data_IF_633645918990
#
_entry.id   IF_633645918990
#
_cell.length_a   1.000
_cell.length_b   1.000
_cell.length_c   1.000
_cell.angle_alpha   90.00
_cell.angle_beta   90.00
_cell.angle_gamma   90.00
#
_symmetry.space_group_name_H-M   'P 1'
#
loop_
_entity.id
_entity.type
_entity.pdbx_description
1 polymer ?
#
# COMPACT_ATOMS: atom_id res chain seq x y z
N UNK A 1 12.31 -7.01 3.97
CA UNK A 1 12.96 -8.37 4.63
C UNK A 1 13.22 -9.19 3.78
N UNK A 2 13.89 -10.41 4.42
CA UNK A 2 13.81 -11.63 3.91
C UNK A 2 12.13 -12.58 3.78
N UNK A 3 11.87 -12.88 2.88
CA UNK A 3 10.83 -13.80 3.17
C UNK A 3 10.54 -14.45 3.56
N UNK A 4 9.79 -14.97 4.54
CA UNK A 4 9.29 -15.99 5.59
C UNK A 4 8.16 -16.80 5.45
N UNK A 5 7.47 -17.70 5.57
CA UNK A 5 6.42 -18.66 6.46
C UNK A 5 6.40 -19.47 6.97
N UNK A 6 5.90 -19.51 8.35
CA UNK A 6 5.86 -20.82 8.76
C UNK A 6 4.75 -21.77 8.37
N UNK A 7 5.12 -22.97 8.48
CA UNK A 7 4.11 -23.77 8.04
C UNK A 7 2.93 -23.91 9.20
N UNK A 8 1.53 -24.00 8.83
CA UNK A 8 0.29 -23.87 10.15
C UNK A 8 0.49 -24.62 11.11
N UNK A 9 1.08 -25.76 10.53
CA UNK A 9 0.63 -26.90 11.85
C UNK A 9 2.09 -27.20 12.50
N UNK A 10 1.82 -26.85 13.64
CA UNK A 10 3.05 -27.84 14.47
C UNK A 10 3.38 -28.98 14.50
N UNK A 11 4.71 -29.25 14.68
CA UNK A 11 5.18 -30.67 14.76
C UNK A 11 4.70 -31.39 16.15
N UNK A 12 5.10 -32.59 16.15
CA UNK A 12 5.61 -33.59 15.51
C UNK A 12 4.88 -33.90 14.20
N UNK A 13 5.17 -34.06 13.52
CA UNK A 13 4.21 -34.35 11.56
C UNK A 13 5.06 -35.93 11.62
N UNK A 14 3.49 -36.14 10.96
CA UNK A 14 2.72 -37.92 10.82
C UNK A 14 2.93 -38.06 9.51
N UNK A 15 3.87 -38.14 8.78
CA UNK A 15 4.71 -38.79 7.16
C UNK A 15 4.15 -39.67 6.95
N UNK A 16 3.48 -40.62 6.23
CA UNK A 16 3.54 -42.10 5.84
C UNK A 16 3.72 -42.27 4.46
N UNK A 17 4.16 -43.10 4.12
CA UNK A 17 4.87 -43.36 2.88
C UNK A 17 4.00 -43.94 1.75
N UNK A 18 3.71 -42.89 0.55
CA UNK A 18 2.71 -42.84 -0.24
C UNK A 18 1.11 -42.20 0.24
N UNK A 19 1.71 -41.36 0.67
CA UNK A 19 0.53 -40.95 1.35
C UNK A 19 -0.03 -39.45 1.35
N UNK A 20 1.56 -38.99 2.09
CA UNK A 20 1.48 -37.27 2.41
C UNK A 20 3.01 -36.83 2.71
N UNK A 21 3.95 -37.87 1.58
CA UNK A 21 5.33 -37.85 2.08
C UNK A 21 6.05 -37.38 0.72
N UNK A 22 5.57 -36.53 0.02
CA UNK A 22 5.84 -35.70 -1.22
C UNK A 22 5.36 -34.25 -1.09
N UNK A 23 6.57 -33.42 -1.05
CA UNK A 23 6.18 -31.66 -1.19
C UNK A 23 6.44 -31.67 -2.28
N UNK A 24 5.71 -30.43 -2.96
CA UNK A 24 5.81 -30.03 -4.11
C UNK A 24 5.92 -28.46 -4.13
N UNK A 25 6.74 -27.71 -4.44
CA UNK A 25 7.93 -26.64 -4.20
C UNK A 25 8.54 -25.64 -5.06
N UNK A 26 7.96 -24.41 -5.60
CA UNK A 26 9.35 -23.99 -6.83
C UNK A 26 9.63 -22.78 -6.01
N UNK A 27 10.93 -22.64 -6.47
CA UNK A 27 11.69 -21.53 -5.68
C UNK A 27 12.37 -20.94 -6.72
N UNK A 28 12.09 -19.44 -6.60
CA UNK A 28 12.50 -18.13 -7.47
C UNK A 28 11.51 -18.58 -8.57
N UNK A 29 12.19 -18.26 -9.76
CA UNK A 29 11.63 -18.21 -11.46
C UNK A 29 12.00 -19.83 -11.73
N UNK A 30 12.25 -21.10 -10.91
CA UNK A 30 12.93 -22.14 -11.18
C UNK A 30 11.30 -23.22 -11.64
N UNK A 31 11.48 -24.14 -11.97
CA UNK A 31 10.59 -25.30 -12.74
C UNK A 31 10.42 -25.57 -10.87
N UNK A 32 8.98 -25.99 -10.87
CA UNK A 32 8.44 -26.41 -9.70
C UNK A 32 9.44 -28.30 -9.41
N UNK A 33 9.82 -28.40 -8.28
CA UNK A 33 10.16 -29.41 -7.81
C UNK A 33 9.88 -30.11 -7.05
N UNK A 34 9.67 -31.92 -6.92
CA UNK A 34 9.14 -33.08 -5.97
C UNK A 34 10.09 -33.18 -4.93
N UNK A 35 9.72 -33.10 -3.49
CA UNK A 35 10.79 -33.32 -2.80
C UNK A 35 10.27 -34.56 -1.85
N UNK A 36 10.71 -35.52 -1.93
CA UNK A 36 10.56 -36.20 -1.13
C UNK A 36 10.99 -36.44 0.36
N UNK A 37 9.67 -36.45 1.55
CA UNK A 37 10.04 -36.33 3.01
C UNK A 37 10.12 -37.17 3.69
N UNK A 38 10.96 -36.88 4.82
CA UNK A 38 11.21 -38.20 5.94
C UNK A 38 9.95 -39.00 6.41
N UNK A 39 9.77 -40.22 6.32
CA UNK A 39 8.63 -40.72 7.43
C UNK A 39 8.58 -41.04 8.73
N UNK A 40 7.21 -41.31 9.01
CA UNK A 40 7.51 -41.37 10.28
C UNK A 40 6.80 -40.60 11.14
N UNK A 41 7.05 -40.76 12.45
CA UNK A 41 6.66 -39.38 13.63
C UNK A 41 7.84 -38.09 13.67
N UNK A 42 7.97 -37.20 12.92
CA UNK A 42 9.08 -36.20 12.60
C UNK A 42 9.03 -34.91 13.16
N UNK A 43 9.63 -34.65 14.15
CA UNK A 43 10.25 -33.96 14.88
C UNK A 43 10.16 -32.21 13.80
N UNK A 44 9.73 -30.64 13.62
CA UNK A 44 9.88 -29.81 13.64
C UNK A 44 11.07 -29.60 12.75
N UNK A 45 12.47 -29.64 13.83
CA UNK A 45 14.16 -29.86 14.03
C UNK A 45 14.26 -30.53 13.07
N UNK A 46 14.33 -31.96 12.96
CA UNK A 46 14.62 -32.81 11.72
C UNK A 46 13.81 -32.38 10.72
N UNK A 47 12.91 -32.65 10.32
CA UNK A 47 11.82 -32.10 9.12
C UNK A 47 12.55 -30.89 8.44
N UNK A 48 12.87 -29.79 9.32
CA UNK A 48 13.70 -28.78 8.53
C UNK A 48 15.31 -28.98 8.41
N UNK A 49 16.11 -29.79 8.98
CA UNK A 49 17.36 -30.42 8.53
C UNK A 49 17.35 -30.52 7.29
N UNK A 50 16.26 -31.90 7.21
CA UNK A 50 16.19 -32.53 6.03
C UNK A 50 15.71 -31.78 4.57
N UNK A 51 14.98 -30.95 5.31
CA UNK A 51 14.05 -29.79 3.92
C UNK A 51 15.62 -28.97 3.60
N UNK A 52 16.29 -28.58 4.56
CA UNK A 52 17.48 -27.67 3.90
C UNK A 52 18.92 -28.35 3.77
N UNK A 53 18.67 -29.71 3.55
CA UNK A 53 19.65 -30.62 2.41
C UNK A 53 18.96 -30.75 1.19
N UNK A 54 17.98 -30.67 1.07
CA UNK A 54 17.42 -30.83 0.29
C UNK A 54 17.26 -29.70 -1.13
N UNK A 55 16.58 -28.71 -0.22
CA UNK A 55 16.81 -27.10 -1.02
C UNK A 55 17.65 -26.12 -0.14
N UNK A 56 18.83 -26.43 -0.88
CA UNK A 56 19.94 -25.55 -0.08
C UNK A 56 19.57 -23.96 -0.59
N UNK A 57 18.70 -23.62 -1.83
CA UNK A 57 18.57 -21.95 -1.95
C UNK A 57 17.60 -21.50 -1.02
N UNK A 58 16.97 -21.95 -0.22
CA UNK A 58 16.05 -21.75 1.07
C UNK A 58 16.64 -21.72 2.35
N UNK A 59 16.08 -21.28 3.30
CA UNK A 59 16.43 -21.24 4.63
C UNK A 59 15.45 -22.26 5.22
N UNK A 60 15.35 -23.45 6.22
CA UNK A 60 14.80 -23.94 6.74
C UNK A 60 14.71 -23.28 8.52
N UNK A 61 14.00 -22.83 9.10
CA UNK A 61 14.33 -22.59 10.73
C UNK A 61 13.09 -23.41 11.67
N UNK A 62 12.83 -23.70 12.69
CA UNK A 62 11.95 -23.64 13.70
C UNK A 62 11.74 -22.67 14.43
N UNK A 63 10.40 -22.55 14.93
CA UNK A 63 9.98 -21.09 15.69
C UNK A 63 8.35 -21.94 16.19
N UNK A 64 8.60 -22.08 17.79
CA UNK A 64 7.22 -22.33 18.40
C UNK A 64 6.75 -23.97 17.50
N UNK A 65 7.60 -24.54 17.57
CA UNK A 65 7.48 -26.33 16.92
C UNK A 65 7.13 -26.30 15.77
N UNK A 66 7.36 -25.28 14.84
CA UNK A 66 6.90 -24.68 13.57
C UNK A 66 8.13 -24.84 12.38
N UNK A 67 7.88 -25.74 11.68
CA UNK A 67 8.97 -25.07 10.40
C UNK A 67 9.04 -23.73 9.43
N UNK A 68 9.89 -22.89 9.77
CA UNK A 68 9.86 -21.93 9.21
C UNK A 68 10.27 -22.23 7.60
N UNK A 69 9.95 -21.62 6.40
CA UNK A 69 10.59 -21.58 5.38
C UNK A 69 10.53 -19.74 4.65
N UNK A 70 12.46 -18.94 4.23
CA UNK A 70 12.83 -18.37 4.13
C UNK A 70 13.77 -18.14 3.14
N UNK A 71 13.51 -17.60 2.32
CA UNK A 71 14.57 -17.03 0.87
C UNK A 71 15.80 -16.74 1.70
N UNK A 72 17.32 -17.02 1.11
CA UNK A 72 18.58 -16.43 1.90
C UNK A 72 18.86 -14.73 1.77
N UNK A 73 18.19 -14.58 0.62
CA UNK A 73 18.07 -12.88 0.44
C UNK A 73 16.93 -12.46 0.47
N UNK A 74 16.83 -10.90 0.74
CA UNK A 74 16.03 -10.26 0.04
C UNK A 74 15.92 -9.96 -1.51
N UNK A 75 14.98 -10.18 -1.77
CA UNK A 75 14.07 -10.05 -3.18
C UNK A 75 13.36 -9.63 -3.56
N UNK A 76 13.06 -9.28 -4.88
CA UNK A 76 12.04 -8.65 -5.51
C UNK A 76 10.94 -9.31 -6.67
N UNK A 77 10.09 -9.91 -6.13
CA UNK A 77 9.20 -11.30 -6.70
C UNK A 77 8.94 -12.09 -5.78
N UNK A 78 8.45 -13.15 -6.13
CA UNK A 78 8.32 -14.53 -5.43
C UNK A 78 9.44 -15.08 -5.14
N UNK A 79 9.87 -15.06 -3.88
CA UNK A 79 11.59 -16.07 -3.59
C UNK A 79 10.71 -17.89 -3.62
N UNK A 80 9.50 -18.38 -3.05
CA UNK A 80 8.95 -19.40 -3.33
C UNK A 80 7.54 -19.77 -3.46
N UNK A 81 7.05 -20.97 -4.51
CA UNK A 81 5.52 -21.27 -4.24
C UNK A 81 5.34 -22.09 -3.73
N UNK A 82 3.82 -22.88 -3.57
CA UNK A 82 3.41 -23.78 -3.51
C UNK A 82 2.42 -23.98 -4.42
N UNK A 83 2.96 -24.37 -5.75
CA UNK A 83 2.18 -24.40 -7.05
C UNK A 83 0.80 -25.19 -6.45
N UNK A 84 -0.23 -25.56 -7.04
CA UNK A 84 -1.67 -26.35 -7.02
C UNK A 84 -1.52 -27.25 -7.85
N UNK A 85 -1.66 -28.83 -7.65
CA UNK A 85 -0.86 -29.29 -8.30
C UNK A 85 -2.14 -30.11 -9.04
N UNK A 86 -3.23 -29.42 -8.59
CA UNK A 86 -4.81 -29.45 -9.86
C UNK A 86 -4.76 -28.55 -10.68
N UNK A 87 -4.22 -27.70 -10.74
CA UNK A 87 -4.00 -26.50 -12.20
C UNK A 87 -2.89 -27.37 -13.61
N UNK A 88 -1.87 -28.25 -13.37
CA UNK A 88 -1.59 -29.16 -14.15
C UNK A 88 -2.48 -30.29 -14.29
N UNK A 89 -2.92 -30.76 -13.79
CA UNK A 89 -3.71 -32.24 -14.13
C UNK A 89 -5.35 -31.81 -13.51
N UNK A 90 -6.26 -31.34 -14.19
CA UNK A 90 -7.86 -31.60 -13.26
C UNK A 90 -8.33 -32.99 -12.90
N UNK A 91 -7.48 -33.68 -13.11
CA UNK A 91 -7.78 -35.47 -12.48
C UNK A 91 -7.26 -35.24 -11.17
N UNK A 92 -7.34 -35.14 -10.33
CA UNK A 92 -7.57 -35.09 -8.46
C UNK A 92 -6.83 -36.57 -8.33
N UNK A 93 -6.91 -37.88 -9.63
CA UNK A 93 -6.68 -38.97 -9.32
C UNK A 93 -5.09 -39.88 -9.08
N UNK A 94 -4.28 -38.92 -9.73
CA UNK A 94 -3.18 -39.33 -9.81
C UNK A 94 -2.12 -39.42 -8.43
N UNK A 95 -1.70 -40.55 -8.06
CA UNK A 95 -0.63 -40.58 -6.89
C UNK A 95 0.22 -39.82 -6.49
N UNK A 96 0.35 -38.91 -7.33
CA UNK A 96 1.58 -38.12 -7.10
C UNK A 96 0.60 -36.84 -6.31
N UNK A 97 -0.51 -36.67 -6.98
CA UNK A 97 -1.26 -35.06 -6.51
C UNK A 97 -1.89 -35.34 -4.70
N UNK A 98 -2.59 -36.89 -5.16
CA UNK A 98 -3.48 -36.85 -3.65
C UNK A 98 -1.78 -37.04 -2.52
N UNK A 99 -0.65 -37.34 -3.20
CA UNK A 99 0.73 -37.54 -2.26
C UNK A 99 1.16 -36.27 -1.71
N UNK A 100 0.98 -34.89 -2.80
CA UNK A 100 1.03 -33.46 -2.46
C UNK A 100 0.22 -33.20 -1.58
N UNK A 101 -1.41 -32.93 -2.20
CA UNK A 101 -2.52 -32.14 -1.09
C UNK A 101 -2.07 -32.89 0.33
N UNK A 102 -2.02 -34.20 0.55
CA UNK A 102 -1.87 -35.02 1.58
C UNK A 102 0.19 -34.46 2.83
N UNK A 103 0.79 -33.93 2.38
CA UNK A 103 1.69 -33.31 2.62
C UNK A 103 1.84 -32.13 2.96
N UNK A 104 1.05 -31.40 1.94
CA UNK A 104 0.48 -29.55 2.28
C UNK A 104 -0.45 -29.76 3.46
N UNK A 105 -1.45 -30.67 3.46
CA UNK A 105 -2.35 -30.62 4.84
C UNK A 105 -1.68 -30.93 5.96
N UNK A 106 -0.61 -32.40 6.05
CA UNK A 106 -0.06 -32.27 7.61
C UNK A 106 0.73 -31.29 7.70
N UNK A 107 1.29 -30.55 6.54
CA UNK A 107 2.30 -29.69 7.35
C UNK A 107 1.74 -28.46 7.18
N UNK A 108 0.55 -27.70 7.06
CA UNK A 108 -0.40 -26.89 7.19
C UNK A 108 -0.29 -25.50 5.83
N UNK A 109 0.49 -26.20 4.91
CA UNK A 109 0.68 -25.54 3.34
C UNK A 109 -0.18 -25.02 2.93
N UNK A 110 -0.84 -24.30 2.51
CA UNK A 110 -1.68 -23.89 1.65
C UNK A 110 -1.77 -24.04 0.04
N UNK A 111 -1.72 -24.71 -0.81
CA UNK A 111 -2.18 -24.71 -2.31
C UNK A 111 -2.22 -23.70 -2.99
N UNK A 112 -1.58 -23.15 -4.01
CA UNK A 112 -0.95 -21.88 -4.83
C UNK A 112 -0.65 -20.70 -3.76
N UNK A 113 -0.23 -20.87 -2.91
CA UNK A 113 0.32 -19.70 -1.89
C UNK A 113 1.78 -19.18 -2.33
N UNK A 114 2.12 -18.05 -2.80
CA UNK A 114 3.79 -17.68 -2.97
C UNK A 114 3.88 -16.68 -2.45
N UNK A 115 4.71 -16.87 -1.71
CA UNK A 115 5.57 -16.42 -0.55
C UNK A 115 6.53 -15.27 -1.04
N UNK A 116 6.14 -14.08 -1.68
CA UNK A 116 7.03 -12.82 -2.07
C UNK A 116 7.40 -11.84 -1.37
N UNK A 117 8.60 -11.41 -1.83
CA UNK A 117 9.53 -10.53 -0.78
C UNK A 117 9.02 -9.14 -1.82
N UNK A 118 8.36 -8.20 -1.45
CA UNK A 118 8.16 -6.95 -1.72
C UNK A 118 8.93 -6.03 -0.84
N UNK A 119 9.74 -5.44 -2.28
CA UNK A 119 10.08 -4.11 -1.35
C UNK A 119 9.26 -3.46 -2.27
N UNK A 120 8.55 -2.53 -1.47
CA UNK A 120 7.51 -1.50 -2.09
C UNK A 120 8.46 -0.33 -2.49
N UNK A 121 8.98 0.12 -1.74
CA UNK A 121 9.84 1.24 -1.72
C UNK A 121 11.22 0.87 -0.74
N UNK A 122 12.60 1.05 -1.60
CA UNK A 122 14.10 1.60 -0.45
C UNK A 122 13.38 2.08 0.17
N UNK A 123 14.41 2.09 1.53
CA UNK A 123 14.10 2.86 2.52
C UNK A 123 14.99 4.11 2.43
N UNK A 124 14.42 4.64 2.95
CA UNK A 124 14.85 6.86 3.02
C UNK A 124 15.01 7.10 4.09
N UNK A 125 15.83 8.39 4.24
CA UNK A 125 16.10 8.91 5.56
C UNK A 125 16.16 10.79 4.89
N UNK A 126 16.31 11.33 5.69
CA UNK A 126 15.91 13.03 5.61
C UNK A 126 17.27 12.95 5.80
N UNK A 127 18.12 14.30 5.22
CA UNK A 127 19.42 14.36 5.27
C UNK A 127 19.60 16.34 5.07
N UNK A 128 20.42 16.33 6.37
CA UNK A 128 20.69 18.07 6.02
C UNK A 128 21.30 18.17 4.28
N UNK A 129 20.35 19.05 3.37
CA UNK A 129 21.21 19.55 2.47
C UNK A 129 22.44 20.64 2.77
N UNK A 130 23.54 19.68 2.46
CA UNK A 130 25.17 20.33 2.55
C UNK A 130 25.25 21.43 1.18
N UNK A 131 24.34 21.24 0.39
CA UNK A 131 24.68 22.63 -0.66
C UNK A 131 23.71 23.90 0.02
N UNK A 132 22.62 23.56 0.68
CA UNK A 132 22.03 24.47 1.25
C UNK A 132 22.70 25.76 2.21
N UNK A 133 22.24 26.88 2.47
CA UNK A 133 22.97 28.16 3.24
C UNK A 133 22.08 27.57 4.68
N UNK A 134 21.42 27.36 4.63
CA UNK A 134 20.03 26.95 5.50
C UNK A 134 19.96 25.86 6.43
N UNK A 135 20.54 26.04 7.40
CA UNK A 135 20.66 24.74 8.24
C UNK A 135 19.36 24.32 8.62
N UNK A 136 18.36 24.52 8.45
CA UNK A 136 16.84 23.30 8.56
C UNK A 136 16.38 23.19 6.89
N UNK A 137 17.33 23.27 6.09
CA UNK A 137 17.16 22.65 4.50
C UNK A 137 17.44 20.93 5.05
N UNK A 138 16.36 20.16 4.11
CA UNK A 138 16.38 18.90 4.33
C UNK A 138 15.58 18.29 3.06
N UNK A 139 16.89 16.96 2.38
CA UNK A 139 16.79 16.13 1.18
C UNK A 139 16.45 14.59 1.85
N UNK A 140 15.58 14.08 0.79
CA UNK A 140 15.14 13.08 1.12
C UNK A 140 15.99 12.11 0.12
N UNK A 141 16.62 11.23 0.73
CA UNK A 141 17.85 9.89 -0.02
C UNK A 141 17.49 9.13 0.49
N UNK A 142 16.92 8.55 -0.58
CA UNK A 142 16.94 6.95 -0.94
C UNK A 142 18.20 6.00 -0.53
N UNK A 143 18.08 4.77 -0.06
CA UNK A 143 19.55 4.11 0.03
C UNK A 143 19.65 3.10 -1.06
N UNK A 144 18.77 3.15 -1.97
CA UNK A 144 18.92 2.84 -3.22
C UNK A 144 18.30 3.58 -4.72
N UNK A 145 18.72 3.56 -5.67
CA UNK A 145 17.85 4.18 -6.29
C UNK A 145 16.19 3.59 -6.30
N UNK A 146 15.51 4.39 -6.88
CA UNK A 146 14.01 4.37 -7.21
C UNK A 146 14.24 3.78 -8.60
N UNK A 147 13.74 2.28 -8.51
CA UNK A 147 13.75 2.11 -10.46
C UNK A 147 11.96 1.80 -10.50
N UNK A 148 11.27 3.11 -11.44
CA UNK A 148 10.30 3.23 -11.48
C UNK A 148 9.89 3.02 -13.16
N UNK A 149 9.01 2.20 -12.84
CA UNK A 149 8.73 2.09 -14.72
C UNK A 149 7.38 3.31 -15.04
N UNK A 150 6.65 4.20 -13.74
CA UNK A 150 6.42 5.26 -14.06
C UNK A 150 6.44 6.42 -13.58
N UNK A 151 6.77 7.38 -14.12
CA UNK A 151 7.66 8.60 -13.97
C UNK A 151 6.85 9.41 -12.99
N UNK A 152 5.96 9.11 -12.18
CA UNK A 152 5.18 9.61 -11.02
C UNK A 152 5.77 9.02 -9.77
N UNK A 153 6.26 10.20 -8.89
CA UNK A 153 6.68 9.69 -7.49
C UNK A 153 5.96 10.83 -6.69
N UNK A 154 4.53 10.48 -5.60
CA UNK A 154 3.91 10.94 -5.25
C UNK A 154 4.51 11.00 -3.54
N UNK A 155 5.10 12.07 -3.08
CA UNK A 155 5.41 12.46 -1.80
C UNK A 155 4.08 13.07 -0.87
N UNK A 156 3.61 11.99 0.15
CA UNK A 156 2.79 13.00 0.78
C UNK A 156 3.42 13.35 2.45
N UNK A 157 3.76 14.76 3.21
CA UNK A 157 4.34 14.88 4.53
C UNK A 157 3.60 15.64 5.34
N UNK A 158 3.49 15.30 6.12
CA UNK A 158 2.82 16.82 7.22
C UNK A 158 3.90 17.81 7.88
N UNK A 159 3.66 18.81 7.92
CA UNK A 159 4.28 19.89 8.51
C UNK A 159 3.78 20.79 9.46
N UNK A 160 4.37 21.47 9.98
CA UNK A 160 3.54 22.56 10.96
C UNK A 160 3.53 23.62 10.14
N UNK A 161 2.05 24.42 10.44
CA UNK A 161 1.70 25.18 9.91
C UNK A 161 2.65 26.22 9.25
N UNK A 162 3.63 26.31 10.10
CA UNK A 162 4.78 27.94 10.05
C UNK A 162 5.83 27.25 8.81
N UNK A 163 6.08 25.55 8.28
CA UNK A 163 6.90 25.47 7.41
C UNK A 163 6.09 24.54 6.13
N UNK A 164 5.04 25.04 6.27
CA UNK A 164 4.22 24.69 4.74
C UNK A 164 4.67 25.76 3.82
N UNK A 165 4.86 25.52 2.87
CA UNK A 165 5.50 25.98 1.61
C UNK A 165 4.22 25.92 0.88
N UNK A 166 3.13 25.34 1.04
CA UNK A 166 2.00 25.54 -0.12
C UNK A 166 1.26 27.02 0.91
N UNK A 167 1.07 26.77 2.43
CA UNK A 167 -0.13 27.69 2.80
C UNK A 167 0.75 28.80 3.94
N UNK A 168 2.36 28.49 4.07
CA UNK A 168 2.89 29.80 4.60
C UNK A 168 2.24 30.43 5.87
N UNK A 169 1.90 29.26 6.84
CA UNK A 169 1.39 29.36 8.42
C UNK A 169 -0.07 29.64 8.04
N UNK A 170 -0.59 30.66 7.11
CA UNK A 170 -2.05 30.90 7.24
C UNK A 170 -2.71 29.42 7.29
N UNK A 171 -2.45 28.52 7.46
CA UNK A 171 -3.69 27.01 7.23
C UNK A 171 -4.65 27.22 6.61
N UNK A 172 -4.63 27.97 5.46
CA UNK A 172 -5.39 28.37 4.50
C UNK A 172 -4.76 28.44 3.56
N UNK A 173 -4.97 27.47 2.43
CA UNK A 173 -4.57 27.27 0.78
C UNK A 173 -5.31 28.14 -0.09
N UNK A 174 -4.30 29.40 -0.49
CA UNK A 174 -4.75 30.17 -1.48
C UNK A 174 -4.47 29.67 -2.85
N UNK A 175 -5.44 30.35 -3.52
CA UNK A 175 -5.48 30.04 -5.34
C UNK A 175 -3.95 30.45 -5.88
N UNK A 176 -2.95 31.14 -5.33
CA UNK A 176 -1.72 31.21 -5.58
C UNK A 176 -0.99 30.72 -4.70
N UNK A 177 0.20 30.62 -6.05
CA UNK A 177 1.61 29.75 -5.24
C UNK A 177 2.49 31.00 -4.87
N UNK A 178 2.97 30.66 -3.58
CA UNK A 178 4.45 31.83 -3.56
C UNK A 178 5.78 31.05 -4.43
N UNK A 179 5.86 32.11 -5.34
CA UNK A 179 7.14 31.63 -6.03
C UNK A 179 7.94 32.36 -5.77
N UNK A 180 9.16 32.19 -4.98
CA UNK A 180 9.98 33.59 -4.36
C UNK A 180 9.20 34.64 -3.59
N UNK A 181 9.60 35.93 -4.01
CA UNK A 181 8.85 36.98 -3.80
C UNK A 181 7.30 36.97 -4.23
N UNK A 182 7.41 36.24 -5.19
CA UNK A 182 6.21 36.61 -6.23
C UNK A 182 4.93 35.85 -6.08
N UNK A 183 3.81 36.55 -6.67
CA UNK A 183 2.72 35.54 -6.45
C UNK A 183 2.30 35.07 -7.86
N UNK A 184 2.29 33.66 -8.11
CA UNK A 184 1.24 33.05 -9.58
C UNK A 184 0.40 32.45 -9.26
N UNK A 185 -0.57 32.67 -10.17
CA UNK A 185 -1.87 32.34 -10.09
C UNK A 185 -2.36 30.75 -10.75
N UNK A 186 -2.87 30.35 -10.14
CA UNK A 186 -2.80 28.62 -10.32
C UNK A 186 -3.99 28.50 -11.39
N UNK A 187 -3.58 27.81 -12.38
CA UNK A 187 -4.18 27.61 -13.62
C UNK A 187 -4.87 26.07 -14.04
N UNK A 188 -5.64 26.53 -14.98
CA UNK A 188 -5.75 25.14 -15.78
C UNK A 188 -6.65 24.17 -14.04
N UNK A 189 -5.89 22.58 -14.67
CA UNK A 189 -6.08 21.64 -14.21
C UNK A 189 -6.26 21.52 -11.98
N UNK A 190 -4.74 21.85 -12.52
CA UNK A 190 -4.14 22.65 -10.70
C UNK A 190 -5.44 23.49 -10.36
N UNK A 191 -6.18 24.60 -10.74
CA UNK A 191 -7.22 25.30 -10.14
C UNK A 191 -8.23 24.87 -10.07
N UNK A 192 -8.46 24.02 -10.79
CA UNK A 192 -9.42 22.70 -10.64
C UNK A 192 -9.58 21.87 -9.59
N UNK A 193 -8.39 21.47 -9.50
CA UNK A 193 -7.94 20.73 -8.32
C UNK A 193 -8.35 21.08 -6.69
N UNK A 194 -7.54 22.13 -7.17
CA UNK A 194 -7.44 22.95 -5.62
C UNK A 194 -8.98 23.44 -5.19
N UNK A 195 -9.92 23.89 -6.38
CA UNK A 195 -11.17 24.24 -5.77
C UNK A 195 -12.11 23.20 -5.67
N UNK A 196 -11.68 21.88 -6.07
CA UNK A 196 -12.31 20.57 -5.62
C UNK A 196 -12.21 20.17 -4.43
N UNK A 197 -10.70 20.32 -3.98
CA UNK A 197 -10.20 20.32 -2.47
C UNK A 197 -10.81 21.03 -1.35
N UNK A 198 -10.77 22.56 -1.68
CA UNK A 198 -11.89 23.29 -1.03
C UNK A 198 -12.79 23.28 -0.84
N UNK A 199 -13.65 23.11 -1.54
CA UNK A 199 -15.35 22.44 -1.39
C UNK A 199 -14.66 20.99 -0.46
N UNK A 200 -14.07 20.36 -0.96
CA UNK A 200 -14.30 18.90 -0.32
C UNK A 200 -14.00 18.98 1.35
N UNK A 201 -12.64 19.53 1.65
CA UNK A 201 -12.35 19.90 2.61
C UNK A 201 -12.66 20.97 3.93
N UNK A 202 -13.42 21.63 3.39
CA UNK A 202 -14.35 22.81 3.75
C UNK A 202 -15.11 21.87 4.75
N UNK A 203 -15.59 22.09 6.04
CA UNK A 203 -16.45 21.92 6.58
C UNK A 203 -17.85 22.21 6.73
N UNK A 204 -18.70 21.55 6.34
CA UNK A 204 -20.19 22.45 6.18
C UNK A 204 -20.26 23.16 7.70
N UNK A 205 -20.09 24.56 7.53
CA UNK A 205 -21.32 25.51 8.69
C UNK A 205 -19.41 26.39 9.25
N UNK A 206 -18.77 26.07 8.40
CA UNK A 206 -17.39 26.83 8.75
C UNK A 206 -17.25 27.92 8.20
N UNK A 207 -17.69 27.79 7.19
CA UNK A 207 -17.57 28.88 5.44
C UNK A 207 -18.11 30.19 6.42
N UNK A 208 -17.60 31.52 6.78
CA UNK A 208 -18.28 32.47 7.29
C UNK A 208 -19.46 33.20 7.11
N UNK A 209 -19.31 33.00 5.25
CA UNK A 209 -20.26 33.69 4.91
C UNK A 209 -21.54 32.90 3.88
N UNK A 210 -21.09 31.39 3.40
CA UNK A 210 -21.97 30.33 3.43
C UNK A 210 -22.00 29.38 3.96
N UNK A 211 -22.50 29.21 4.75
CA UNK A 211 -22.51 28.05 5.70
C UNK A 211 -22.78 27.00 5.29
N UNK A 212 -23.70 26.53 4.36
CA UNK A 212 -23.70 25.16 3.82
C UNK A 212 -22.90 24.97 2.83
N UNK A 213 -22.11 25.69 2.55
CA UNK A 213 -20.37 25.61 1.76
C UNK A 213 -19.79 24.10 2.41
N UNK A 214 -19.11 23.45 2.04
CA UNK A 214 -18.24 22.62 2.33
C UNK A 214 -19.11 21.15 2.03
N UNK A 215 -18.38 19.93 2.63
CA UNK A 215 -18.66 18.46 3.00
C UNK A 215 -18.52 18.20 4.40
N UNK A 216 -19.18 17.15 4.48
CA UNK A 216 -18.79 16.01 5.79
C UNK A 216 -17.82 15.21 5.62
N UNK A 217 -17.16 15.21 4.48
CA UNK A 217 -16.18 13.99 4.67
C UNK A 217 -14.86 13.77 5.56
N UNK A 218 -14.81 15.39 6.26
CA UNK A 218 -13.71 15.47 7.58
C UNK A 218 -13.72 14.72 8.35
N UNK A 219 -15.53 14.89 8.68
CA UNK A 219 -16.29 14.46 10.01
C UNK A 219 -15.85 13.08 10.25
N UNK A 220 -16.15 12.54 8.80
CA UNK A 220 -16.34 11.03 8.83
C UNK A 220 -14.47 9.97 8.86
N UNK A 221 -13.77 10.96 8.59
CA UNK A 221 -12.44 10.22 8.51
C UNK A 221 -12.38 10.07 10.35
N UNK A 222 -11.87 8.64 10.39
CA UNK A 222 -11.84 8.11 11.74
C UNK A 222 -12.87 7.21 12.61
N UNK A 223 -14.08 7.75 12.12
CA UNK A 223 -15.87 6.82 12.31
C UNK A 223 -15.33 5.55 12.05
N UNK A 224 -15.68 4.72 13.33
CA UNK A 224 -15.54 3.13 12.86
C UNK A 224 -16.81 2.69 12.23
N UNK A 225 -16.46 1.62 11.51
CA UNK A 225 -17.22 1.63 10.01
C UNK A 225 -18.56 1.35 9.81
N UNK A 226 -19.85 1.35 11.15
CA UNK A 226 -20.95 1.51 10.71
C UNK A 226 -21.90 2.30 11.92
N UNK A 227 -22.08 3.17 11.79
CA UNK A 227 -23.58 3.91 12.41
C UNK A 227 -25.10 3.83 11.53
N UNK A 228 -25.51 2.61 11.57
CA UNK A 228 -26.91 2.41 11.18
C UNK A 228 -26.56 1.64 10.20
N UNK A 229 -27.34 1.54 9.42
CA UNK A 229 -27.47 0.77 8.02
C UNK A 229 -27.05 1.06 7.01
N UNK A 230 -26.02 2.15 6.60
CA UNK A 230 -25.27 2.76 5.90
C UNK A 230 -23.82 2.24 6.20
N UNK A 231 -22.97 1.91 5.17
CA UNK A 231 -21.38 1.92 5.17
C UNK A 231 -21.00 3.31 5.32
N UNK A 232 -19.72 3.36 5.56
CA UNK A 232 -18.83 5.00 6.04
C UNK A 232 -18.55 5.05 4.59
N UNK A 233 -18.37 3.98 3.56
CA UNK A 233 -17.71 4.28 2.25
C UNK A 233 -18.97 5.37 1.45
N UNK A 234 -20.07 4.32 2.33
CA UNK A 234 -21.81 4.62 1.16
C UNK A 234 -21.70 6.43 1.71
N UNK A 235 -21.23 6.59 3.17
CA UNK A 235 -21.97 7.98 3.16
C UNK A 235 -20.59 8.91 2.92
N UNK A 236 -19.35 8.63 2.97
CA UNK A 236 -18.24 9.11 2.26
C UNK A 236 -18.87 9.11 0.71
N UNK A 237 -18.98 8.62 -0.13
CA UNK A 237 -19.69 8.21 -1.60
C UNK A 237 -20.32 9.54 -1.67
N UNK A 238 -21.56 9.99 -0.69
CA UNK A 238 -22.56 10.57 -0.81
C UNK A 238 -22.10 12.08 -0.47
N UNK A 239 -21.25 12.38 0.31
CA UNK A 239 -20.84 13.47 0.43
C UNK A 239 -19.93 14.26 -0.37
N UNK A 240 -18.93 13.32 -1.31
CA UNK A 240 -18.63 13.99 -2.51
C UNK A 240 -18.98 13.69 -3.02
N UNK A 241 -20.25 13.06 -3.76
CA UNK A 241 -21.17 13.25 -4.80
C UNK A 241 -22.12 14.98 -4.47
N UNK A 242 -22.64 14.69 -3.18
CA UNK A 242 -23.59 16.26 -3.09
C UNK A 242 -22.40 17.51 -2.81
N UNK A 243 -21.08 17.55 -2.29
CA UNK A 243 -19.96 18.14 -2.42
C UNK A 243 -19.63 18.56 -4.18
N UNK A 244 -19.85 17.88 -4.59
CA UNK A 244 -19.60 18.45 -6.47
C UNK A 244 -20.73 18.82 -6.77
N UNK A 245 -21.61 18.31 -6.55
CA UNK A 245 -22.99 18.70 -7.15
C UNK A 245 -23.40 20.38 -6.52
N UNK A 246 -23.16 20.84 -5.41
CA UNK A 246 -22.75 22.12 -5.37
C UNK A 246 -22.04 22.82 -5.84
N UNK A 247 -20.89 22.49 -6.21
CA UNK A 247 -19.75 23.07 -6.60
C UNK A 247 -20.11 23.34 -8.55
N UNK A 248 -20.34 22.41 -9.38
CA UNK A 248 -20.93 22.72 -9.96
C UNK A 248 -22.17 23.56 -10.46
N UNK A 249 -23.31 23.57 -9.38
CA UNK A 249 -24.34 24.38 -9.64
C UNK A 249 -23.53 26.02 -9.37
N UNK A 250 -22.75 26.29 -8.37
CA UNK A 250 -21.91 28.01 -8.31
C UNK A 250 -21.63 27.98 -9.37
N UNK A 251 -20.65 27.15 -9.89
CA UNK A 251 -20.12 27.01 -11.56
C UNK A 251 -21.12 27.95 -12.18
N UNK A 252 -21.88 27.23 -12.39
CA UNK A 252 -23.25 26.83 -13.20
C UNK A 252 -23.94 28.69 -13.44
N UNK A 253 -24.08 28.69 -12.08
CA UNK A 253 -24.79 30.16 -11.82
C UNK A 253 -24.16 31.22 -11.60
N UNK A 254 -22.88 31.25 -11.70
CA UNK A 254 -21.70 32.30 -11.69
C UNK A 254 -21.70 32.86 -13.25
N UNK A 255 -21.31 31.08 -14.00
CA UNK A 255 -21.26 31.95 -15.66
C UNK A 255 -22.52 32.30 -16.38
N UNK A 256 -23.80 31.83 -15.14
CA UNK A 256 -24.77 32.04 -16.02
C UNK A 256 -25.08 33.86 -15.80
N UNK A 257 -24.90 33.96 -14.60
CA UNK A 257 -25.34 35.42 -13.90
C UNK A 257 -24.12 36.48 -14.22
N UNK A 258 -23.05 36.48 -14.23
CA UNK A 258 -21.51 37.07 -14.29
C UNK A 258 -21.00 36.50 -15.67
N UNK A 259 -21.33 36.77 -16.91
CA UNK A 259 -20.63 36.03 -17.67
C UNK A 259 -19.48 36.49 -18.20
N UNK A 260 -19.07 38.34 -17.36
CA UNK A 260 -17.81 39.08 -18.26
C UNK A 260 -16.98 38.95 -16.53
N UNK A 261 -17.14 38.47 -15.46
CA UNK A 261 -16.43 37.99 -14.98
C UNK A 261 -15.54 36.93 -14.95
N UNK A 262 -14.16 37.28 -14.95
CA UNK A 262 -13.23 36.58 -15.17
C UNK A 262 -13.26 35.39 -13.53
N UNK A 263 -13.92 34.21 -13.62
CA UNK A 263 -14.14 33.75 -12.83
C UNK A 263 -12.96 33.33 -11.93
N UNK A 264 -11.97 34.04 -11.19
CA UNK A 264 -11.08 34.07 -10.28
C UNK A 264 -11.91 34.27 -8.94
N UNK A 265 -11.32 33.10 -7.85
CA UNK A 265 -11.28 33.38 -6.62
C UNK A 265 -10.34 34.03 -5.89
N UNK A 266 -9.76 34.61 -6.32
CA UNK A 266 -8.13 35.50 -6.12
C UNK A 266 -8.78 36.49 -5.40
N UNK A 267 -8.39 35.77 -3.71
CA UNK A 267 -8.76 36.60 -2.37
C UNK A 267 -7.03 37.22 -2.46
N UNK A 268 -6.31 38.01 -3.27
CA UNK A 268 -4.70 38.41 -3.20
C UNK A 268 -4.86 39.25 -1.63
N UNK A 269 -4.24 39.06 -0.91
CA UNK A 269 -3.93 39.75 0.21
C UNK A 269 -2.85 40.63 0.19
N UNK A 270 -2.97 41.79 0.70
CA UNK A 270 -2.61 43.08 0.33
C UNK A 270 -1.20 43.19 1.00
N UNK A 271 -0.22 42.82 -0.33
CA UNK A 271 1.18 43.22 -0.34
C UNK A 271 1.88 42.32 0.50
N UNK A 272 2.69 41.41 0.50
CA UNK A 272 3.87 41.08 1.31
C UNK A 272 4.78 42.22 1.40
N UNK A 273 4.58 42.81 2.77
CA UNK A 273 5.52 44.21 3.27
C UNK A 273 6.68 43.05 3.84
#
# INVERSE_FOLDING_TARGET
SVPSIPFSNAGPYRIRSGVNDLLYISVDHGAPQFVQLLKGTIKATDLARDLQSRIPSLNFTVEKNRVVISGQEAMVGTAFSFPDPRWTDPTASLITTSRVLGAFNTLGIVPGRAVSGRELYPGWRVYKDETSVDERDRVIVFNRPLFNHDPIIQLNFVTFPSFCRRCQGARIEYDYRVVGDTYETVEDVDLLFQEVDKFLFTKIGSHWKWAWLGSNVTNRVGQKGSTGFISVDAAITMDITKAFGVYQNIKMQQNTRFPAQDVTDAEYPQSLG
#
